data_IF_262495163952
#
_entry.id   IF_262495163952
#
_cell.length_a   1.000
_cell.length_b   1.000
_cell.length_c   1.000
_cell.angle_alpha   90.00
_cell.angle_beta   90.00
_cell.angle_gamma   90.00
#
_symmetry.space_group_name_H-M   'P 1'
#
loop_
_entity.id
_entity.type
_entity.pdbx_description
1 polymer ?
#
# COMPACT_ATOMS: atom_id res chain seq x y z
N UNK A 1 3.45 -1.93 31.63
CA UNK A 1 3.07 -0.52 31.63
C UNK A 1 3.88 -0.19 30.36
N UNK A 2 5.59 -0.63 29.84
CA UNK A 2 5.86 0.23 28.52
C UNK A 2 5.51 -0.41 27.40
N UNK A 3 4.89 -1.95 27.46
CA UNK A 3 4.47 -2.74 26.04
C UNK A 3 3.05 -2.24 25.68
N UNK A 4 2.42 -1.78 26.41
CA UNK A 4 0.86 -0.85 26.05
C UNK A 4 0.95 0.20 25.74
N UNK A 5 1.81 1.47 26.00
CA UNK A 5 2.65 2.59 25.41
C UNK A 5 3.18 2.49 24.13
N UNK A 6 4.12 0.96 24.02
CA UNK A 6 4.78 0.65 22.21
C UNK A 6 3.86 0.10 21.72
N UNK A 7 2.82 -0.54 21.84
CA UNK A 7 1.65 -1.00 21.45
C UNK A 7 0.67 0.26 21.08
N UNK A 8 0.29 1.24 21.15
CA UNK A 8 0.09 1.99 21.33
C UNK A 8 0.48 3.14 20.29
N UNK A 9 1.98 3.44 20.54
CA UNK A 9 2.79 3.93 19.41
C UNK A 9 2.50 3.17 17.99
N UNK A 10 2.86 2.11 18.31
CA UNK A 10 3.33 1.43 17.11
C UNK A 10 1.84 1.23 16.10
N UNK A 11 0.50 1.16 16.86
CA UNK A 11 -0.97 1.60 16.43
C UNK A 11 -0.61 2.76 15.68
N UNK A 12 -0.60 3.75 16.42
CA UNK A 12 -0.19 5.14 15.62
C UNK A 12 0.38 5.74 14.71
N UNK A 13 1.27 4.48 14.15
CA UNK A 13 2.19 4.39 12.95
C UNK A 13 1.59 3.26 11.90
N UNK A 14 1.01 2.55 12.35
CA UNK A 14 0.58 1.31 11.16
C UNK A 14 -1.20 2.09 10.73
N UNK A 15 -1.58 2.86 11.82
CA UNK A 15 -2.67 3.12 11.14
C UNK A 15 -2.75 4.25 10.37
N UNK A 16 -1.93 5.27 10.46
CA UNK A 16 -1.72 6.33 9.41
C UNK A 16 -0.92 5.31 7.85
N UNK A 17 -0.28 4.21 7.96
CA UNK A 17 0.14 3.62 6.69
C UNK A 17 -0.90 2.73 6.01
N UNK A 18 -2.10 2.41 7.17
CA UNK A 18 -3.33 1.71 6.20
C UNK A 18 -4.31 2.59 5.47
N UNK A 19 -4.74 3.84 6.43
CA UNK A 19 -5.07 4.75 5.94
C UNK A 19 -4.47 5.63 4.77
N UNK A 20 -3.46 5.84 4.36
CA UNK A 20 -2.46 5.91 3.17
C UNK A 20 -2.84 5.30 2.16
N UNK A 21 -2.67 3.69 2.55
CA UNK A 21 -2.89 3.07 1.47
C UNK A 21 -4.25 2.53 0.91
N UNK A 22 -5.63 2.93 1.96
CA UNK A 22 -6.88 3.39 1.29
C UNK A 22 -6.98 4.84 1.17
N UNK A 23 -6.66 5.80 0.70
CA UNK A 23 -6.80 7.08 0.31
C UNK A 23 -6.40 6.81 -0.98
N UNK A 24 -4.88 6.08 -1.23
CA UNK A 24 -4.67 5.77 -2.54
C UNK A 24 -5.46 4.79 -3.46
N UNK A 25 -5.85 3.98 -2.78
CA UNK A 25 -6.94 2.67 -3.15
C UNK A 25 -8.00 4.00 -3.82
N UNK A 26 -8.80 4.47 -2.87
CA UNK A 26 -9.90 5.35 -3.41
C UNK A 26 -9.70 6.18 -4.53
N UNK A 27 -8.37 7.08 -4.62
CA UNK A 27 -7.71 7.90 -5.71
C UNK A 27 -7.39 7.05 -7.24
N UNK A 28 -7.53 5.76 -6.84
CA UNK A 28 -7.08 4.16 -8.02
C UNK A 28 -8.20 3.38 -8.22
N UNK A 29 -9.70 4.30 -7.64
CA UNK A 29 -10.71 3.08 -7.90
C UNK A 29 -11.36 2.82 -9.28
N UNK A 30 -10.78 3.89 -9.92
CA UNK A 30 -11.34 3.00 -11.53
C UNK A 30 -10.27 2.31 -12.13
N UNK A 31 -8.80 1.97 -11.20
CA UNK A 31 -8.30 0.58 -11.73
C UNK A 31 -8.38 -0.41 -11.56
N UNK A 32 -8.26 -1.49 -12.05
CA UNK A 32 -8.03 -2.40 -12.25
C UNK A 32 -7.55 -3.22 -10.74
N UNK A 33 -8.71 -4.05 -10.10
CA UNK A 33 -8.25 -4.05 -8.29
C UNK A 33 -8.50 -5.46 -8.31
N UNK A 34 -7.48 -6.26 -7.96
CA UNK A 34 -7.32 -8.00 -7.75
C UNK A 34 -7.71 -8.43 -6.02
N UNK A 35 -8.22 -8.95 -5.21
CA UNK A 35 -7.62 -9.63 -4.58
C UNK A 35 -7.17 -10.79 -4.32
N UNK A 36 -6.02 -11.17 -3.44
CA UNK A 36 -5.05 -11.97 -3.42
C UNK A 36 -4.27 -12.19 -2.31
N UNK A 37 -4.90 -13.02 -1.42
CA UNK A 37 -4.41 -13.68 0.14
C UNK A 37 -4.87 -12.96 1.12
N UNK A 38 -5.98 -12.41 0.91
CA UNK A 38 -6.15 -10.95 2.15
C UNK A 38 -5.58 -9.57 1.34
N UNK A 39 -4.53 -9.52 0.69
CA UNK A 39 -3.89 -8.06 0.20
C UNK A 39 -5.10 -7.42 -1.17
N UNK A 40 -5.08 -6.19 -0.95
CA UNK A 40 -6.22 -5.90 -2.48
C UNK A 40 -4.73 -4.81 -2.99
N UNK A 41 -4.39 -6.10 -4.22
CA UNK A 41 -3.41 -5.19 -5.69
C UNK A 41 -4.59 -4.37 -6.21
N UNK A 42 -3.87 -3.08 -6.06
CA UNK A 42 -3.84 -2.50 -7.24
C UNK A 42 -2.97 -1.69 -8.33
N UNK A 43 -3.71 -2.33 -9.66
CA UNK A 43 -2.31 -2.27 -10.52
C UNK A 43 -2.51 -0.49 -11.40
N UNK A 44 -1.35 -0.23 -11.32
CA UNK A 44 -1.07 1.63 -11.65
C UNK A 44 -0.54 1.49 -13.09
N UNK A 45 -0.30 2.31 -13.64
CA UNK A 45 0.08 2.72 -14.78
C UNK A 45 1.44 3.44 -14.41
N UNK A 46 1.78 3.70 -13.67
CA UNK A 46 3.02 4.26 -13.07
C UNK A 46 4.46 3.37 -12.46
N UNK A 47 5.73 3.66 -12.82
CA UNK A 47 6.87 2.96 -12.68
C UNK A 47 7.12 2.93 -10.92
N UNK A 48 6.61 3.22 -9.98
CA UNK A 48 6.81 2.59 -8.60
C UNK A 48 5.59 1.97 -8.20
N UNK A 49 6.21 0.80 -8.07
CA UNK A 49 5.60 -0.35 -6.81
C UNK A 49 5.70 0.00 -5.53
N UNK A 50 4.57 0.10 -4.87
CA UNK A 50 4.58 1.04 -3.00
C UNK A 50 3.60 -0.21 -2.17
N UNK A 51 4.27 -0.87 -1.49
CA UNK A 51 3.02 -1.60 -0.39
C UNK A 51 2.78 -1.05 0.64
N UNK A 52 1.65 -0.71 1.24
CA UNK A 52 1.32 0.43 2.01
C UNK A 52 0.27 -1.15 3.35
N UNK A 53 1.02 -2.00 3.73
CA UNK A 53 -0.38 -2.61 4.87
C UNK A 53 -0.77 -4.06 3.79
N UNK A 54 -2.19 -4.01 4.00
CA UNK A 54 -2.68 -4.45 3.41
C UNK A 54 -3.35 -4.34 1.63
N UNK A 55 -2.79 -2.89 1.25
CA UNK A 55 -2.65 -2.77 -0.01
C UNK A 55 -1.46 -2.80 -0.76
N UNK A 56 -1.34 -3.37 -2.29
CA UNK A 56 -0.15 -3.57 -2.63
C UNK A 56 -0.51 -2.70 -4.13
N UNK A 57 0.41 -2.09 -4.00
CA UNK A 57 0.32 -1.01 -5.74
C UNK A 57 1.24 -1.47 -6.56
N UNK A 58 0.80 -2.34 -7.17
CA UNK A 58 1.74 -2.55 -8.36
C UNK A 58 1.76 -2.54 -9.69
N UNK A 59 3.04 -1.70 -10.40
CA UNK A 59 3.23 -1.15 -11.83
C UNK A 59 2.84 -2.62 -12.58
N UNK A 60 2.32 -2.00 -13.78
CA UNK A 60 2.29 -2.87 -14.83
C UNK A 60 2.77 -2.91 -15.88
N UNK A 61 4.37 -2.11 -16.10
CA UNK A 61 5.12 -1.84 -16.63
C UNK A 61 6.58 -1.55 -16.06
N UNK A 62 6.88 -2.95 -15.37
CA UNK A 62 8.26 -2.91 -14.38
C UNK A 62 9.50 -2.27 -15.42
N UNK A 63 9.61 -2.36 -16.91
CA UNK A 63 10.76 -2.11 -17.57
C UNK A 63 11.34 -0.78 -17.22
N UNK A 64 10.33 0.17 -16.73
CA UNK A 64 11.31 1.28 -16.18
C UNK A 64 12.02 1.93 -15.28
N UNK A 65 11.98 0.90 -14.09
CA UNK A 65 12.91 1.17 -12.85
C UNK A 65 14.29 0.76 -13.12
N UNK A 66 14.80 0.07 -14.56
CA UNK A 66 16.46 0.17 -14.52
C UNK A 66 16.71 1.51 -14.57
N UNK A 67 17.07 1.71 -13.86
CA UNK A 67 18.25 2.89 -13.88
C UNK A 67 19.16 2.38 -14.91
N UNK A 68 19.36 3.06 -15.52
CA UNK A 68 20.22 3.94 -16.26
C UNK A 68 21.11 5.22 -16.15
#
# INVERSE_FOLDING_TARGET
MKNVIYIFIQCTWGLPQTLLGFIVLLINIKNKHYFYHGAIITERNVPSSVSLGMFVFTTTNPMKDKRT
#
